data_IF_551983974276
#
_entry.id   IF_551983974276
#
_cell.length_a   1.000
_cell.length_b   1.000
_cell.length_c   1.000
_cell.angle_alpha   90.00
_cell.angle_beta   90.00
_cell.angle_gamma   90.00
#
_symmetry.space_group_name_H-M   'P 1'
#
loop_
_entity.id
_entity.type
_entity.pdbx_description
1 polymer ?
#
# COMPACT_ATOMS: atom_id res chain seq x y z
N UNK A 1 38.15 12.59 -0.95
CA UNK A 1 37.29 10.67 -0.87
C UNK A 1 35.91 11.33 0.28
N UNK A 2 34.72 11.77 -0.71
CA UNK A 2 34.03 11.83 0.68
C UNK A 2 33.75 10.71 1.09
N UNK A 3 33.65 10.80 2.83
CA UNK A 3 33.16 9.87 3.82
C UNK A 3 32.10 9.79 3.15
N UNK A 4 31.08 7.76 3.10
CA UNK A 4 30.28 7.95 3.03
C UNK A 4 29.11 8.22 4.21
N UNK A 5 28.30 9.07 3.96
CA UNK A 5 27.40 9.78 4.99
C UNK A 5 26.53 8.43 5.51
N UNK A 6 26.94 8.03 6.21
CA UNK A 6 26.22 6.67 7.23
C UNK A 6 24.73 7.29 7.64
N UNK A 7 23.72 7.57 7.20
CA UNK A 7 22.85 7.54 7.12
C UNK A 7 21.96 7.41 8.26
N UNK A 8 22.10 8.26 9.34
CA UNK A 8 21.61 7.71 11.21
C UNK A 8 20.44 7.66 10.97
N UNK A 9 19.33 6.38 10.93
CA UNK A 9 17.91 6.21 11.72
C UNK A 9 17.66 6.86 12.39
N UNK A 10 17.83 8.16 12.40
CA UNK A 10 17.27 9.24 13.55
C UNK A 10 15.71 9.82 13.65
N UNK A 11 15.53 9.78 14.43
CA UNK A 11 13.62 10.31 14.91
C UNK A 11 13.39 11.09 13.73
N UNK A 12 14.32 12.24 13.73
CA UNK A 12 14.29 13.11 12.70
C UNK A 12 13.99 13.29 11.34
N UNK A 13 15.55 12.46 10.70
CA UNK A 13 15.10 11.81 9.68
C UNK A 13 13.66 11.04 9.45
N UNK A 14 13.59 9.95 9.70
CA UNK A 14 12.11 9.39 9.90
C UNK A 14 10.68 10.33 9.81
N UNK A 15 10.87 11.25 10.47
CA UNK A 15 10.12 12.10 10.36
C UNK A 15 9.97 13.44 8.97
N UNK A 16 10.51 13.95 8.46
CA UNK A 16 11.20 13.91 7.14
C UNK A 16 10.34 13.20 6.31
N UNK A 17 10.99 11.74 6.29
CA UNK A 17 10.66 11.15 5.06
C UNK A 17 9.23 10.94 5.17
N UNK A 18 8.13 10.83 6.45
CA UNK A 18 7.11 10.95 6.78
C UNK A 18 6.31 12.55 5.86
N UNK A 19 6.72 13.27 6.21
CA UNK A 19 6.80 14.70 5.31
C UNK A 19 6.36 14.72 3.96
N UNK A 20 8.39 14.64 3.55
CA UNK A 20 8.22 14.16 2.13
C UNK A 20 7.55 13.41 0.89
N UNK A 21 7.05 12.16 1.74
CA UNK A 21 6.40 10.86 1.24
C UNK A 21 5.03 11.03 1.64
N UNK A 22 4.23 11.88 0.93
CA UNK A 22 2.82 11.53 1.72
C UNK A 22 1.78 10.18 1.70
N UNK A 23 2.42 9.49 0.26
CA UNK A 23 1.71 8.53 0.25
C UNK A 23 2.39 7.30 1.08
N UNK A 24 2.20 6.02 0.95
CA UNK A 24 2.23 5.00 1.82
C UNK A 24 3.48 4.25 1.16
N UNK A 25 3.28 4.01 -0.28
CA UNK A 25 3.98 3.50 -0.90
C UNK A 25 5.35 4.06 -1.10
N UNK A 26 5.31 5.51 -1.45
CA UNK A 26 6.53 6.30 -1.59
C UNK A 26 7.30 6.60 -0.26
N UNK A 27 6.57 6.70 0.84
CA UNK A 27 7.05 6.37 2.38
C UNK A 27 8.28 5.50 2.35
N UNK A 28 7.23 3.99 2.26
CA UNK A 28 7.81 2.75 2.54
C UNK A 28 9.03 2.43 1.76
N UNK A 29 9.07 2.66 0.48
CA UNK A 29 10.29 2.97 -0.76
C UNK A 29 11.56 3.77 0.01
N UNK A 30 10.78 4.98 0.51
CA UNK A 30 11.97 6.12 0.59
C UNK A 30 12.77 5.33 2.35
N UNK A 31 12.02 4.86 3.24
CA UNK A 31 12.60 4.00 3.97
C UNK A 31 13.29 2.99 4.22
N UNK A 32 12.85 2.28 3.22
CA UNK A 32 13.52 0.64 2.82
C UNK A 32 14.77 1.41 1.92
N UNK A 33 15.31 2.32 1.26
CA UNK A 33 16.44 2.94 0.95
C UNK A 33 17.33 3.50 2.01
N UNK A 34 16.96 4.00 2.94
CA UNK A 34 17.27 4.68 4.34
C UNK A 34 18.02 3.27 5.14
N UNK A 35 17.01 2.43 5.36
CA UNK A 35 17.46 1.77 5.95
C UNK A 35 18.82 0.29 5.80
N UNK A 36 18.60 -0.13 4.15
CA UNK A 36 19.03 -0.36 3.39
C UNK A 36 21.25 0.53 3.49
N UNK A 37 20.88 1.57 3.21
CA UNK A 37 22.09 2.48 3.73
C UNK A 37 22.71 2.72 5.35
N UNK A 38 21.76 2.22 5.95
CA UNK A 38 22.23 2.16 7.25
C UNK A 38 22.69 1.11 7.53
N UNK A 39 22.03 0.01 7.08
CA UNK A 39 22.59 -1.75 7.34
C UNK A 39 23.72 -1.84 6.65
N UNK A 40 24.44 -1.56 5.65
CA UNK A 40 25.40 -1.36 4.16
C UNK A 40 26.75 -1.97 4.87
N UNK A 41 26.95 -1.78 6.26
CA UNK A 41 28.05 -2.22 7.06
C UNK A 41 28.04 -3.84 7.66
N UNK A 42 26.86 -4.50 7.32
CA UNK A 42 26.29 -5.33 7.35
C UNK A 42 26.08 -6.39 6.17
N UNK A 43 27.01 -5.90 4.93
CA UNK A 43 26.56 -6.39 3.45
C UNK A 43 25.51 -6.65 3.30
N UNK A 44 24.71 -5.54 3.35
CA UNK A 44 23.46 -5.43 2.90
C UNK A 44 23.16 -4.73 1.34
N UNK A 45 22.85 -5.21 0.09
CA UNK A 45 22.69 -4.30 -0.89
C UNK A 45 21.25 -4.11 -1.63
N UNK A 46 20.16 -4.22 -0.40
CA UNK A 46 18.91 -3.56 -0.70
C UNK A 46 18.24 -4.29 0.54
N UNK A 47 16.74 -3.25 0.30
CA UNK A 47 16.26 -3.52 1.30
C UNK A 47 14.78 -3.62 0.83
N UNK A 48 13.57 -4.12 1.54
CA UNK A 48 12.45 -4.14 1.50
C UNK A 48 11.11 -4.11 2.46
N UNK A 49 10.06 -3.01 2.61
CA UNK A 49 9.08 -3.21 3.78
C UNK A 49 7.84 -3.90 3.07
N UNK A 50 7.24 -4.76 3.70
CA UNK A 50 5.71 -5.13 3.12
C UNK A 50 4.99 -4.97 4.39
N UNK A 51 4.10 -4.53 4.00
CA UNK A 51 2.81 -3.81 5.11
C UNK A 51 1.18 -5.14 4.71
N UNK A 52 0.93 -5.85 5.28
CA UNK A 52 -0.64 -6.21 5.40
C UNK A 52 -1.41 -5.46 6.03
N UNK A 53 -2.98 -4.75 5.18
CA UNK A 53 -3.73 -4.04 5.83
C UNK A 53 -4.52 -4.50 5.49
N UNK A 54 -5.50 -4.79 6.50
CA UNK A 54 -6.81 -5.69 6.54
C UNK A 54 -7.83 -4.68 5.46
N UNK A 55 -8.45 -6.06 4.40
CA UNK A 55 -9.53 -5.30 4.10
C UNK A 55 -8.99 -4.70 2.67
N UNK A 56 -7.33 -4.57 2.62
CA UNK A 56 -6.71 -3.98 1.46
C UNK A 56 -5.84 -4.56 1.02
N UNK A 57 -4.95 -4.25 -0.11
CA UNK A 57 -4.07 -4.93 -1.01
C UNK A 57 -2.87 -4.33 0.17
N UNK A 58 -2.03 -5.63 0.31
CA UNK A 58 -0.55 -5.62 0.66
C UNK A 58 0.16 -4.93 0.07
N UNK A 59 1.05 -3.73 0.29
CA UNK A 59 1.86 -3.00 0.01
C UNK A 59 3.29 -3.30 0.27
N UNK A 60 3.95 -3.67 -0.86
CA UNK A 60 5.28 -3.43 -0.86
C UNK A 60 6.19 -2.43 -1.45
N UNK A 61 7.28 -2.50 -0.79
CA UNK A 61 7.97 -0.57 -1.29
C UNK A 61 9.51 -1.19 -1.14
N UNK A 62 10.57 -1.43 -1.75
CA UNK A 62 11.77 -1.56 -1.19
C UNK A 62 12.67 -1.04 -2.30
N UNK A 63 13.69 -1.28 -2.21
CA UNK A 63 14.99 -0.88 -3.35
C UNK A 63 16.34 -1.55 -3.43
N UNK A 64 17.01 -1.95 -4.27
CA UNK A 64 17.99 -2.43 -4.28
C UNK A 64 17.68 -3.77 -5.07
N UNK A 65 18.97 -4.71 -5.35
CA UNK A 65 19.38 -5.96 -6.13
C UNK A 65 18.22 -7.08 -5.25
N UNK A 66 17.50 -7.59 -5.48
CA UNK A 66 16.55 -8.76 -4.71
C UNK A 66 15.20 -8.17 -4.74
N UNK A 67 14.77 -6.88 -4.88
CA UNK A 67 13.73 -6.25 -4.48
C UNK A 67 12.70 -6.64 -6.11
N UNK A 68 11.53 -7.56 -5.60
CA UNK A 68 10.44 -7.83 -6.57
C UNK A 68 9.23 -6.83 -6.73
N UNK A 69 9.05 -5.86 -7.27
CA UNK A 69 7.97 -5.00 -7.88
C UNK A 69 6.85 -6.18 -7.26
N UNK A 70 6.54 -6.98 -7.37
CA UNK A 70 5.18 -7.87 -6.98
C UNK A 70 5.38 -8.94 -6.36
N UNK A 71 4.64 -8.36 -4.38
CA UNK A 71 4.86 -9.07 -3.49
C UNK A 71 3.47 -10.06 -3.10
N UNK A 72 3.34 -10.68 -4.10
CA UNK A 72 2.54 -11.59 -4.57
C UNK A 72 2.72 -12.91 -4.60
N UNK A 73 3.78 -13.28 -4.35
CA UNK A 73 4.40 -14.71 -4.84
C UNK A 73 4.14 -15.58 -3.31
N UNK A 74 3.69 -17.08 -3.32
CA UNK A 74 3.65 -18.05 -2.05
C UNK A 74 5.29 -18.41 -2.01
N UNK A 75 6.50 -17.40 -2.66
CA UNK A 75 7.75 -17.58 -2.40
C UNK A 75 7.78 -16.56 -1.53
N UNK A 76 7.04 -15.54 -1.26
CA UNK A 76 7.71 -14.33 -0.35
C UNK A 76 8.41 -14.16 0.99
N UNK A 77 9.73 -13.76 1.26
CA UNK A 77 10.16 -13.86 1.85
C UNK A 77 9.18 -13.84 3.16
N UNK A 78 8.68 -12.41 3.18
CA UNK A 78 7.31 -11.79 4.34
C UNK A 78 6.70 -12.84 4.49
N UNK A 79 5.82 -14.09 4.40
CA UNK A 79 4.97 -14.51 4.02
C UNK A 79 5.10 -15.35 5.46
N UNK A 80 6.15 -16.09 5.46
CA UNK A 80 7.02 -16.98 6.53
C UNK A 80 6.69 -16.13 7.74
N UNK A 81 7.35 -14.93 7.84
CA UNK A 81 6.71 -13.40 9.00
C UNK A 81 6.18 -13.23 9.48
N UNK A 82 5.27 -13.07 8.70
CA UNK A 82 3.79 -12.60 8.76
C UNK A 82 3.10 -13.94 9.13
N UNK A 83 2.98 -15.12 9.04
CA UNK A 83 2.70 -16.05 9.47
C UNK A 83 2.68 -16.62 10.95
N UNK A 84 4.37 -16.68 11.45
CA UNK A 84 5.01 -16.83 12.58
C UNK A 84 5.43 -15.95 13.73
N UNK A 85 5.60 -14.59 13.54
CA UNK A 85 5.89 -13.62 13.90
C UNK A 85 7.23 -13.55 14.19
N UNK A 86 8.15 -14.55 13.40
CA UNK A 86 9.37 -15.27 13.96
C UNK A 86 10.22 -14.39 12.66
N UNK A 87 11.63 -14.56 12.66
CA UNK A 87 12.39 -14.12 11.88
C UNK A 87 12.96 -15.38 11.36
N UNK A 88 13.16 -14.96 10.03
CA UNK A 88 13.53 -15.97 8.66
C UNK A 88 14.89 -15.50 7.80
N UNK A 89 15.73 -16.48 8.42
CA UNK A 89 17.36 -16.00 7.25
C UNK A 89 17.57 -17.05 6.44
N UNK A 90 17.82 -16.57 5.40
CA UNK A 90 18.17 -17.71 4.10
C UNK A 90 19.50 -17.21 3.42
N UNK A 91 20.46 -18.14 4.22
CA UNK A 91 22.03 -17.63 4.26
C UNK A 91 22.30 -18.11 2.71
N UNK A 92 21.58 -19.02 1.89
CA UNK A 92 22.14 -19.34 0.47
C UNK A 92 21.02 -19.30 -0.22
N UNK A 93 20.63 -18.58 -0.91
CA UNK A 93 19.71 -18.82 -2.32
C UNK A 93 20.47 -19.59 -3.06
N UNK A 94 20.85 -21.07 -2.97
CA UNK A 94 20.70 -22.05 -4.34
C UNK A 94 19.98 -21.44 -5.19
N UNK A 95 20.43 -21.48 -7.07
CA UNK A 95 19.85 -21.37 -7.52
C UNK A 95 18.21 -21.64 -8.03
N UNK A 96 17.59 -21.90 -7.11
CA UNK A 96 15.96 -22.08 -7.39
C UNK A 96 15.10 -20.78 -7.56
N UNK A 97 15.92 -19.65 -6.47
CA UNK A 97 14.85 -18.44 -6.85
C UNK A 97 15.08 -17.69 -8.18
N UNK A 98 15.99 -17.92 -8.73
CA UNK A 98 16.62 -17.28 -10.66
C UNK A 98 15.27 -18.04 -11.44
N UNK A 99 14.69 -19.16 -11.04
CA UNK A 99 14.03 -20.07 -11.64
C UNK A 99 12.01 -19.96 -11.40
N UNK A 100 12.17 -19.10 -10.56
CA UNK A 100 10.74 -18.73 -9.91
C UNK A 100 10.25 -17.24 -9.87
N UNK A 101 11.08 -16.41 -11.05
CA UNK A 101 10.87 -15.23 -11.36
C UNK A 101 9.46 -15.57 -12.30
N UNK A 102 8.15 -14.90 -12.14
CA UNK A 102 7.38 -15.25 -13.04
C UNK A 102 7.49 -14.54 -14.20
N UNK A 103 7.35 -14.63 -15.72
CA UNK A 103 7.20 -13.49 -16.85
C UNK A 103 7.07 -12.49 -16.47
N UNK A 104 7.79 -11.09 -16.28
CA UNK A 104 7.91 -10.11 -16.08
C UNK A 104 8.41 -9.45 -14.48
N UNK A 105 8.76 -10.74 -14.22
CA UNK A 105 9.80 -10.37 -13.02
C UNK A 105 11.33 -9.57 -13.46
N UNK A 106 11.71 -8.49 -13.15
CA UNK A 106 12.73 -7.82 -13.50
C UNK A 106 14.00 -8.81 -13.29
N UNK A 107 14.81 -8.83 -14.21
CA UNK A 107 16.08 -9.65 -13.97
C UNK A 107 17.26 -8.73 -12.96
N UNK A 108 17.17 -8.72 -11.65
CA UNK A 108 17.81 -7.60 -10.86
C UNK A 108 18.52 -8.66 -9.53
N UNK A 109 17.83 -9.78 -9.53
CA UNK A 109 17.84 -10.27 -8.40
C UNK A 109 18.93 -11.17 -8.01
N UNK A 110 20.17 -10.92 -8.18
CA UNK A 110 21.43 -11.41 -7.84
C UNK A 110 21.28 -11.62 -5.99
N UNK A 111 20.73 -11.20 -5.10
CA UNK A 111 20.70 -11.76 -4.06
C UNK A 111 20.99 -12.77 -3.67
N UNK A 112 21.75 -13.16 -2.89
CA UNK A 112 22.48 -14.57 -2.92
C UNK A 112 22.13 -14.94 -1.17
N UNK A 113 21.60 -14.27 -0.50
CA UNK A 113 21.14 -13.92 0.92
C UNK A 113 19.96 -13.03 1.60
N UNK A 114 18.89 -13.52 2.08
CA UNK A 114 18.48 -12.63 2.86
C UNK A 114 17.86 -13.23 4.33
N UNK A 115 17.57 -11.73 5.16
CA UNK A 115 16.87 -11.97 6.27
C UNK A 115 15.39 -11.22 6.08
N UNK A 116 14.49 -11.41 6.77
CA UNK A 116 13.11 -10.69 7.21
C UNK A 116 12.88 -11.25 8.38
N UNK A 117 12.72 -9.83 9.10
CA UNK A 117 12.36 -9.52 10.28
C UNK A 117 10.64 -8.85 10.54
N UNK A 118 10.15 -9.37 11.37
CA UNK A 118 8.77 -8.36 11.94
C UNK A 118 9.30 -6.90 12.29
N UNK A 119 8.56 -5.72 11.68
CA UNK A 119 8.57 -4.88 12.72
C UNK A 119 7.53 -4.66 13.16
N UNK A 120 7.70 -3.96 14.42
CA UNK A 120 6.84 -4.48 15.54
C UNK A 120 5.88 -3.19 15.66
N UNK A 121 4.85 -3.08 14.75
CA UNK A 121 4.22 -2.05 14.65
C UNK A 121 2.89 -2.47 15.35
N UNK A 122 2.53 -1.69 16.56
CA UNK A 122 1.00 -1.69 17.07
C UNK A 122 -0.23 -1.37 16.14
N UNK A 123 -0.46 -2.67 15.50
CA UNK A 123 -1.50 -2.12 15.16
C UNK A 123 -3.03 -2.97 16.24
N UNK A 124 -4.06 -1.58 16.42
CA UNK A 124 -5.13 -1.64 17.57
C UNK A 124 -5.90 -2.78 16.44
N UNK A 125 -6.47 -3.78 16.82
CA UNK A 125 -7.93 -4.79 15.64
C UNK A 125 -7.63 -6.14 15.50
N UNK A 126 -8.37 -6.44 16.26
CA UNK A 126 -8.47 -7.98 15.59
C UNK A 126 -8.19 -8.44 14.38
N UNK A 127 -7.73 -8.78 13.49
CA UNK A 127 -7.33 -8.83 12.16
C UNK A 127 -6.06 -8.73 11.65
N UNK A 128 -5.28 -9.39 12.16
CA UNK A 128 -3.58 -9.20 12.22
C UNK A 128 -2.76 -8.29 10.87
N UNK A 129 -3.28 -7.17 10.51
CA UNK A 129 -1.90 -6.12 9.90
C UNK A 129 -0.84 -6.66 10.68
N UNK A 130 0.62 -6.55 9.54
CA UNK A 130 1.90 -7.08 9.73
C UNK A 130 3.16 -6.22 8.94
N UNK A 131 4.00 -5.58 9.48
CA UNK A 131 5.13 -5.03 8.73
C UNK A 131 6.18 -5.88 9.08
N UNK A 132 6.70 -6.51 7.64
CA UNK A 132 8.21 -6.76 7.93
C UNK A 132 9.42 -6.36 6.57
N UNK A 133 10.10 -6.40 7.29
CA UNK A 133 11.72 -5.43 6.94
C UNK A 133 12.00 -6.68 6.09
N UNK A 134 12.41 -6.93 4.77
CA UNK A 134 13.39 -7.99 4.51
C UNK A 134 14.31 -7.09 4.02
N UNK A 135 15.49 -8.00 4.19
CA UNK A 135 16.66 -7.10 3.39
C UNK A 135 17.80 -8.07 2.53
N UNK A 136 18.57 -7.91 1.49
CA UNK A 136 18.98 -8.60 0.71
C UNK A 136 20.81 -8.32 0.63
N UNK A 137 21.42 -9.44 0.53
CA UNK A 137 22.99 -9.19 0.67
C UNK A 137 22.92 -10.15 -1.14
N UNK A 138 24.39 -9.59 -1.94
CA UNK A 138 24.71 -10.15 -3.11
C UNK A 138 25.76 -11.79 -2.50
N UNK A 139 26.16 -11.74 -1.30
CA UNK A 139 27.15 -12.73 -0.77
C UNK A 139 26.33 -13.36 0.15
N UNK A 140 26.74 -14.52 -0.46
CA UNK A 140 26.02 -15.83 0.28
C UNK A 140 26.83 -15.84 2.03
N UNK A 141 25.87 -16.43 2.87
CA UNK A 141 25.89 -16.17 4.23
C UNK A 141 26.52 -15.33 5.30
N UNK A 142 26.24 -14.11 4.37
CA UNK A 142 26.29 -12.24 4.87
C UNK A 142 25.30 -12.09 6.59
N UNK A 143 24.16 -13.00 6.70
CA UNK A 143 23.05 -12.72 7.73
C UNK A 143 23.31 -13.75 9.07
N UNK A 144 24.56 -13.44 9.51
CA UNK A 144 25.17 -14.20 10.56
C UNK A 144 24.40 -13.34 11.88
N UNK A 145 24.29 -14.08 13.38
CA UNK A 145 23.55 -14.05 14.26
C UNK A 145 23.74 -11.64 14.78
N UNK A 146 25.04 -11.37 14.62
CA UNK A 146 24.83 -9.99 14.67
C UNK A 146 24.25 -9.41 13.90
N UNK A 147 24.52 -9.41 12.46
CA UNK A 147 23.90 -9.10 11.77
C UNK A 147 22.17 -9.09 11.52
N UNK A 148 21.52 -9.87 11.81
CA UNK A 148 20.04 -10.33 12.20
C UNK A 148 19.83 -9.43 13.43
N UNK A 149 20.55 -9.11 14.18
CA UNK A 149 20.36 -8.83 15.23
C UNK A 149 20.13 -6.76 14.87
N UNK A 150 20.88 -6.81 14.19
CA UNK A 150 21.54 -4.84 13.61
C UNK A 150 19.88 -4.99 12.54
N UNK A 151 19.63 -5.79 12.16
CA UNK A 151 18.28 -6.05 11.21
C UNK A 151 17.13 -5.41 12.22
N UNK A 152 16.58 -6.57 13.33
CA UNK A 152 15.78 -6.69 14.11
C UNK A 152 15.72 -5.43 15.05
N UNK A 153 17.12 -4.22 15.26
CA UNK A 153 17.11 -2.86 15.86
C UNK A 153 16.94 -2.19 14.80
N UNK A 154 17.06 -1.97 13.63
CA UNK A 154 16.62 -1.49 12.44
C UNK A 154 14.97 -1.61 12.26
N UNK A 155 14.36 -2.23 12.47
CA UNK A 155 12.94 -2.50 12.57
C UNK A 155 12.46 -2.02 13.55
N UNK A 156 12.76 -2.14 14.65
CA UNK A 156 12.18 -1.10 15.95
C UNK A 156 12.13 -0.48 16.17
N UNK A 157 12.85 -0.02 15.51
CA UNK A 157 13.83 2.14 14.97
C UNK A 157 12.50 2.74 14.68
N UNK A 158 12.24 1.93 13.07
CA UNK A 158 11.69 2.28 11.59
C UNK A 158 9.81 2.25 12.45
N UNK A 159 9.67 1.20 13.69
CA UNK A 159 8.87 0.94 13.96
C UNK A 159 7.41 1.77 14.11
N UNK A 160 7.99 2.61 14.91
CA UNK A 160 6.88 4.24 14.86
C UNK A 160 6.40 4.90 13.79
N UNK A 161 7.31 5.38 12.99
CA UNK A 161 7.51 5.57 12.03
C UNK A 161 6.74 4.97 10.61
N UNK A 162 6.60 3.28 10.88
CA UNK A 162 5.72 2.53 10.47
C UNK A 162 4.10 3.02 10.58
N UNK A 163 4.09 3.11 11.59
CA UNK A 163 2.65 2.78 12.37
C UNK A 163 2.07 4.33 12.38
N UNK A 164 3.04 5.08 11.76
CA UNK A 164 2.24 6.40 12.07
C UNK A 164 1.99 6.61 10.41
N UNK A 165 2.71 6.22 9.35
CA UNK A 165 2.28 6.35 7.92
C UNK A 165 1.13 5.46 7.81
N UNK A 166 0.96 4.16 8.45
CA UNK A 166 -0.52 3.26 8.23
C UNK A 166 -1.27 4.11 9.22
N UNK A 167 -1.39 4.91 10.05
CA UNK A 167 -2.57 5.48 10.57
C UNK A 167 -3.09 6.51 9.65
N UNK A 168 -2.06 7.27 9.04
CA UNK A 168 -1.98 8.46 7.87
C UNK A 168 -2.81 7.50 6.63
N UNK A 169 -2.66 6.44 6.22
CA UNK A 169 -3.42 6.48 5.63
C UNK A 169 -4.53 5.92 5.23
N UNK A 170 -4.82 4.83 6.73
CA UNK A 170 -5.84 4.62 7.45
C UNK A 170 -7.47 5.58 7.42
N UNK A 171 -6.64 6.63 7.55
CA UNK A 171 -6.93 8.08 7.64
C UNK A 171 -7.82 8.87 6.43
N UNK A 172 -7.10 9.00 5.62
CA UNK A 172 -6.66 9.22 4.31
C UNK A 172 -7.92 8.53 3.31
N UNK A 173 -7.78 7.19 3.73
CA UNK A 173 -8.90 6.33 2.78
C UNK A 173 -10.03 6.69 3.43
N UNK A 174 -10.07 6.77 4.86
CA UNK A 174 -11.57 6.81 5.42
C UNK A 174 -11.97 8.36 5.00
N UNK A 175 -11.66 9.04 4.74
CA UNK A 175 -11.99 10.55 4.08
C UNK A 175 -12.55 10.59 2.46
N UNK A 176 -11.12 9.78 1.87
CA UNK A 176 -11.88 9.90 0.65
C UNK A 176 -13.31 8.89 0.25
N UNK A 177 -13.12 7.65 1.06
CA UNK A 177 -14.43 6.76 0.94
C UNK A 177 -15.86 8.00 1.50
N UNK A 178 -15.85 8.37 2.56
CA UNK A 178 -16.72 9.84 3.45
C UNK A 178 -17.30 10.21 2.03
N UNK A 179 -15.92 11.13 1.73
CA UNK A 179 -16.41 12.42 0.49
C UNK A 179 -17.02 11.49 -1.04
N UNK A 180 -16.44 10.22 -1.03
CA UNK A 180 -16.59 9.57 -2.30
C UNK A 180 -18.61 8.94 -2.03
N UNK A 181 -18.72 8.77 -0.51
CA UNK A 181 -20.25 8.27 -0.29
C UNK A 181 -21.08 10.00 -0.27
N UNK A 182 -20.58 10.81 0.37
CA UNK A 182 -21.25 11.93 0.07
C UNK A 182 -21.76 12.56 -0.97
N UNK A 183 -20.83 12.37 -2.04
CA UNK A 183 -20.64 12.71 -3.17
C UNK A 183 -21.67 11.86 -4.17
N UNK A 184 -21.56 10.72 -4.21
CA UNK A 184 -22.65 9.18 -4.58
C UNK A 184 -23.95 9.69 -3.81
N UNK A 185 -24.84 10.20 -2.74
CA UNK A 185 -26.05 10.48 -2.52
C UNK A 185 -26.75 11.56 -2.88
N UNK A 186 -25.28 12.86 -3.04
CA UNK A 186 -25.84 14.26 -3.62
C UNK A 186 -26.30 13.93 -5.30
N UNK A 187 -25.23 12.87 -5.91
CA UNK A 187 -26.01 12.62 -7.15
C UNK A 187 -27.17 12.02 -7.49
N UNK A 188 -27.65 11.11 -6.23
CA UNK A 188 -28.63 10.18 -6.01
C UNK A 188 -30.02 11.01 -6.38
N UNK A 189 -29.43 11.68 -5.02
CA UNK A 189 -30.44 13.03 -4.98
C UNK A 189 -31.41 14.01 -5.55
N UNK A 190 -29.99 14.54 -6.52
CA UNK A 190 -31.09 15.49 -7.60
C UNK A 190 -31.40 14.36 -8.49
N UNK A 191 -31.31 13.61 -9.27
CA UNK A 191 -31.65 12.20 -9.89
C UNK A 191 -32.74 11.80 -9.85
N UNK A 192 -33.08 12.13 -8.37
CA UNK A 192 -34.31 11.24 -7.77
C UNK A 192 -35.03 12.77 -7.73
N UNK A 193 -34.69 13.56 -7.68
CA UNK A 193 -35.79 14.97 -7.90
C UNK A 193 -36.37 15.30 -9.28
N UNK A 194 -35.13 14.64 -10.43
CA UNK A 194 -35.85 14.97 -11.81
C UNK A 194 -36.53 14.42 -11.73
N UNK A 195 -36.35 12.67 -11.17
CA UNK A 195 -37.51 11.76 -11.59
C UNK A 195 -38.76 11.87 -10.83
N UNK A 196 -38.69 12.23 -9.82
CA UNK A 196 -40.18 13.06 -8.52
C UNK A 196 -40.53 14.14 -9.63
N UNK A 197 -39.83 14.89 -10.49
CA UNK A 197 -40.54 16.23 -11.09
C UNK A 197 -41.30 15.86 -12.78
N UNK A 198 -40.24 14.69 -13.33
CA UNK A 198 -41.29 14.13 -14.55
C UNK A 198 -41.93 13.27 -14.48
N UNK A 199 -42.08 12.15 -13.58
CA UNK A 199 -43.04 10.77 -13.36
C UNK A 199 -44.40 11.40 -12.13
N UNK A 200 -44.02 12.46 -11.33
CA UNK A 200 -45.03 13.04 -10.71
C UNK A 200 -45.37 12.05 -9.90
N UNK A 201 -44.06 11.83 -8.94
CA UNK A 201 -43.84 10.56 -7.65
C UNK A 201 -43.11 11.31 -6.96
N UNK A 202 -43.52 10.32 -5.62
CA UNK A 202 -42.76 10.43 -3.87
C UNK A 202 -40.93 9.76 -4.68
N UNK A 203 -40.39 10.60 -3.64
CA UNK A 203 -39.34 10.21 -3.44
C UNK A 203 -38.54 8.93 -3.62
N UNK A 204 -39.45 8.02 -2.41
CA UNK A 204 -39.08 6.59 -2.36
C UNK A 204 -39.62 6.23 -4.06
N UNK A 205 -40.77 6.28 -4.71
CA UNK A 205 -40.69 5.83 -5.99
C UNK A 205 -39.40 5.93 -6.78
N UNK A 206 -38.84 7.46 -6.87
CA UNK A 206 -37.92 7.61 -7.49
C UNK A 206 -36.55 6.54 -7.18
N UNK A 207 -36.42 6.41 -6.09
CA UNK A 207 -35.05 6.07 -5.99
C UNK A 207 -35.23 4.64 -5.86
N UNK A 208 -36.46 3.91 -6.37
CA UNK A 208 -36.59 2.52 -6.25
C UNK A 208 -36.58 2.44 -7.66
N UNK A 209 -37.65 3.57 -8.40
CA UNK A 209 -36.68 3.45 -10.02
C UNK A 209 -35.14 3.91 -10.62
N UNK A 210 -34.35 4.20 -9.75
CA UNK A 210 -32.85 4.62 -10.23
C UNK A 210 -32.62 2.85 -9.67
N UNK A 211 -32.89 2.04 -8.64
CA UNK A 211 -32.49 0.77 -8.06
C UNK A 211 -33.03 -0.38 -8.88
N UNK A 212 -34.11 -0.07 -9.44
CA UNK A 212 -34.49 -1.53 -10.39
C UNK A 212 -34.10 -1.07 -11.37
N UNK A 213 -33.32 0.03 -12.27
CA UNK A 213 -32.39 0.07 -13.53
C UNK A 213 -31.16 -0.09 -13.13
N UNK A 214 -30.72 0.08 -11.84
CA UNK A 214 -29.40 -0.71 -11.69
C UNK A 214 -28.92 -2.23 -11.76
N UNK A 215 -29.96 -2.37 -11.19
CA UNK A 215 -30.53 -4.10 -10.98
C UNK A 215 -30.34 -4.87 -12.26
N UNK A 216 -31.40 -4.64 -13.24
CA UNK A 216 -31.31 -4.77 -14.79
C UNK A 216 -30.12 -4.95 -15.45
N UNK A 217 -29.63 -3.37 -15.13
CA UNK A 217 -28.19 -3.00 -16.17
C UNK A 217 -26.91 -3.76 -15.22
N UNK A 218 -26.80 -4.27 -14.20
CA UNK A 218 -26.08 -4.53 -13.16
C UNK A 218 -25.10 -3.43 -13.30
N UNK A 219 -25.73 -1.87 -12.82
CA UNK A 219 -24.38 -0.76 -13.34
C UNK A 219 -24.37 -0.29 -11.83
N UNK A 220 -23.50 0.41 -11.27
CA UNK A 220 -24.23 0.95 -9.94
C UNK A 220 -25.02 1.92 -9.93
N UNK A 221 -26.04 1.92 -8.41
CA UNK A 221 -26.75 3.39 -8.75
C UNK A 221 -26.39 4.56 -9.38
N UNK A 222 -25.55 4.89 -8.53
CA UNK A 222 -24.56 6.12 -8.63
C UNK A 222 -24.63 6.61 -9.89
N UNK A 223 -23.87 5.35 -10.87
CA UNK A 223 -23.82 5.60 -12.50
C UNK A 223 -24.87 5.77 -13.40
N UNK A 224 -26.20 5.20 -12.74
CA UNK A 224 -27.22 5.68 -13.15
C UNK A 224 -28.40 6.99 -12.98
N UNK A 225 -27.64 7.53 -11.64
CA UNK A 225 -28.23 8.79 -11.50
C UNK A 225 -27.43 9.67 -12.23
N UNK A 226 -25.51 9.52 -12.34
CA UNK A 226 -25.66 10.55 -13.05
C UNK A 226 -26.05 10.75 -14.51
N UNK A 227 -26.34 9.64 -14.89
CA UNK A 227 -26.37 9.67 -16.14
C UNK A 227 -28.19 10.33 -16.17
N UNK A 228 -28.90 10.46 -15.19
CA UNK A 228 -30.33 11.26 -15.33
C UNK A 228 -29.87 12.48 -15.34
N UNK A 229 -29.14 12.83 -14.16
CA UNK A 229 -28.22 13.99 -14.24
C UNK A 229 -27.46 15.25 -15.47
N UNK A 230 -26.78 14.06 -16.05
CA UNK A 230 -26.26 14.74 -17.53
C UNK A 230 -27.40 15.06 -18.36
N UNK A 231 -28.06 14.18 -19.10
CA UNK A 231 -29.16 15.12 -19.51
C UNK A 231 -30.15 15.66 -19.56
N UNK A 232 -30.27 16.46 -18.00
CA UNK A 232 -31.34 17.25 -17.71
C UNK A 232 -30.07 18.30 -17.92
N UNK A 233 -28.50 18.44 -17.49
CA UNK A 233 -27.56 19.51 -17.39
C UNK A 233 -27.60 19.93 -18.79
N UNK A 234 -27.36 18.79 -19.72
CA UNK A 234 -26.82 19.37 -21.50
C UNK A 234 -28.00 19.94 -21.66
N UNK A 235 -29.18 19.71 -21.15
CA UNK A 235 -30.57 20.28 -22.21
C UNK A 235 -30.63 21.74 -21.24
N UNK A 236 -29.99 22.50 -20.11
CA UNK A 236 -29.82 23.81 -19.60
C UNK A 236 -29.20 24.54 -20.54
N UNK A 237 -28.09 23.96 -20.53
CA UNK A 237 -26.67 24.23 -21.55
C UNK A 237 -27.05 24.86 -22.82
N UNK A 238 -27.97 24.30 -23.42
CA UNK A 238 -28.45 24.39 -24.94
C UNK A 238 -29.15 25.82 -24.56
N UNK A 239 -30.15 26.68 -23.50
CA UNK A 239 -30.89 27.03 -23.49
C UNK A 239 -30.58 29.01 -23.22
N UNK A 240 -29.46 28.53 -22.96
CA UNK A 240 -28.70 29.60 -22.51
C UNK A 240 -27.66 30.59 -23.27
N UNK A 241 -27.44 30.15 -24.40
CA UNK A 241 -27.00 30.76 -25.89
C UNK A 241 -27.78 31.66 -26.97
N UNK A 242 -28.30 32.67 -26.23
CA UNK A 242 -28.82 33.74 -27.32
C UNK A 242 -27.94 35.24 -26.45
#
# INVERSE_FOLDING_TARGET
>A
VPEPATTELSPVRLQELLLEHPALDGFLAALACDLAGHLAEWDVSGASITVVRPRRQTVHAGSGPGVSASGQSAADPASGVLTTGLPVVVRHLGGRMRQTAAPGAVPGADAAAFASVPVPVPLAGAGAGGAVLTVYSEHPGAFGPEAVQAVERAAAEAAAAVALALRLDALTHRAENLQAALESRTVVDLAAGIIMAQNNCSQQSAVDILRSVSNSRNVKVRDIAAGVVAVVSDRVSTHFEE
#
